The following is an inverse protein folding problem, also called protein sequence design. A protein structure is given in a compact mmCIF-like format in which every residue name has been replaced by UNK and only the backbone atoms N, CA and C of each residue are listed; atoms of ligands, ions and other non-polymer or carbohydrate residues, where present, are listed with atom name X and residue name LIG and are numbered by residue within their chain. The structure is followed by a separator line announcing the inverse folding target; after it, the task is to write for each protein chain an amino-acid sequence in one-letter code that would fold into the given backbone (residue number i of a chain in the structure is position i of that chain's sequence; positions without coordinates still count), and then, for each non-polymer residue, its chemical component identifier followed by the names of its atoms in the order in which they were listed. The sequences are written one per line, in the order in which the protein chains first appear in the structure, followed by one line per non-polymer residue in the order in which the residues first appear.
data_IF_484224425702
#
_entry.id   IF_484224425702
#
_cell.length_a   1.000
_cell.length_b   1.000
_cell.length_c   1.000
_cell.angle_alpha   90.00
_cell.angle_beta   90.00
_cell.angle_gamma   90.00
#
_symmetry.space_group_name_H-M   'P 1'
#
loop_
_entity.id
_entity.type
_entity.pdbx_description
1 polymer ?
#
# COMPACT_ATOMS: atom_id res chain seq x y z
N UNK A 1 21.36 35.41 33.20
CA UNK A 1 19.85 34.84 33.80
C UNK A 1 19.20 35.33 32.17
N UNK A 2 18.99 34.72 31.09
CA UNK A 2 17.62 34.54 30.38
C UNK A 2 17.52 33.23 29.74
N UNK A 3 15.99 32.83 30.47
CA UNK A 3 15.84 31.17 29.85
C UNK A 3 15.60 30.98 28.58
N UNK A 4 15.61 29.99 28.42
CA UNK A 4 15.55 29.23 27.28
C UNK A 4 14.15 29.13 26.47
N UNK A 5 13.97 29.12 25.56
CA UNK A 5 12.69 29.27 24.62
C UNK A 5 12.30 27.70 24.50
N UNK A 6 11.03 27.76 25.34
CA UNK A 6 10.09 26.09 25.59
C UNK A 6 10.31 25.04 24.17
N UNK A 7 10.66 24.34 24.57
CA UNK A 7 10.79 22.70 23.32
C UNK A 7 9.36 23.30 22.84
N UNK A 8 9.41 23.16 21.53
CA UNK A 8 8.06 23.04 20.82
C UNK A 8 8.50 21.42 20.89
N UNK A 9 7.17 20.45 21.39
CA UNK A 9 6.75 19.62 21.62
C UNK A 9 6.29 19.39 20.31
N UNK A 10 6.68 18.45 19.22
CA UNK A 10 6.23 17.90 18.12
C UNK A 10 5.41 16.66 19.26
N UNK A 11 3.97 16.67 18.46
CA UNK A 11 2.80 15.56 19.00
C UNK A 11 3.75 14.09 18.42
N UNK A 12 4.48 13.41 19.63
CA UNK A 12 4.45 12.01 19.96
C UNK A 12 3.70 11.07 19.11
N UNK A 13 2.61 11.64 18.84
CA UNK A 13 1.58 10.35 17.91
C UNK A 13 1.62 9.71 16.41
N UNK A 14 2.73 10.24 16.20
CA UNK A 14 3.38 9.98 14.77
C UNK A 14 3.86 8.85 14.62
N UNK A 15 3.80 8.19 16.05
CA UNK A 15 5.19 7.12 16.29
C UNK A 15 4.54 5.68 16.91
N UNK A 16 3.16 5.95 17.31
CA UNK A 16 2.40 4.96 18.09
C UNK A 16 1.13 3.88 17.76
N UNK A 17 1.22 4.29 16.00
CA UNK A 17 0.83 2.60 15.12
C UNK A 17 1.88 2.39 14.76
N UNK A 18 2.84 2.34 15.41
CA UNK A 18 3.28 0.20 15.11
C UNK A 18 2.38 -0.81 15.19
N UNK A 19 1.01 -0.78 14.80
CA UNK A 19 0.31 -1.77 14.96
C UNK A 19 1.19 -2.66 13.17
N UNK A 20 2.54 -3.21 13.10
CA UNK A 20 2.84 -3.94 12.39
C UNK A 20 1.43 -4.93 12.03
N UNK A 21 0.98 -5.55 11.03
CA UNK A 21 0.61 -6.10 10.75
C UNK A 21 1.03 -7.65 11.49
N UNK A 22 0.19 -8.43 12.24
CA UNK A 22 1.04 -9.25 12.97
C UNK A 22 0.86 -10.57 11.61
N UNK A 23 1.89 -10.82 10.52
CA UNK A 23 2.47 -11.13 9.83
C UNK A 23 2.77 -12.55 10.51
N UNK A 24 1.72 -13.62 10.02
CA UNK A 24 1.58 -14.52 11.04
C UNK A 24 2.86 -15.41 11.51
N UNK A 25 2.77 -15.95 12.05
CA UNK A 25 4.12 -16.67 12.96
C UNK A 25 3.93 -17.52 11.32
N UNK A 26 4.79 -17.69 10.61
CA UNK A 26 4.68 -18.74 9.49
C UNK A 26 5.39 -20.38 10.02
N UNK A 27 4.92 -20.30 10.97
CA UNK A 27 5.36 -21.60 11.82
C UNK A 27 4.04 -22.70 11.03
N UNK A 28 2.93 -22.37 10.60
CA UNK A 28 2.09 -23.19 10.54
C UNK A 28 1.25 -23.37 9.21
N UNK A 29 2.08 -22.87 8.35
CA UNK A 29 1.42 -23.32 6.85
C UNK A 29 1.83 -25.04 6.85
N UNK A 30 1.03 -25.79 6.82
CA UNK A 30 1.18 -27.04 5.78
C UNK A 30 2.48 -27.03 4.80
N UNK A 31 3.43 -26.32 4.87
CA UNK A 31 4.18 -26.46 3.42
C UNK A 31 4.60 -27.62 3.65
N UNK A 32 4.15 -29.13 3.07
CA UNK A 32 4.50 -30.10 2.63
C UNK A 32 6.19 -30.51 2.81
N UNK A 33 7.01 -29.60 3.72
CA UNK A 33 8.50 -29.76 3.60
C UNK A 33 9.01 -31.41 4.23
N UNK A 34 9.12 -32.42 3.39
CA UNK A 34 10.28 -33.24 3.97
C UNK A 34 10.71 -33.69 5.02
N UNK A 35 10.15 -34.46 5.65
CA UNK A 35 10.43 -35.36 6.65
C UNK A 35 11.49 -36.74 5.53
N UNK A 36 12.91 -36.30 5.25
CA UNK A 36 13.60 -37.37 5.35
C UNK A 36 14.13 -38.19 6.57
N UNK A 37 13.33 -39.74 6.19
CA UNK A 37 13.88 -40.66 6.47
C UNK A 37 13.34 -40.98 8.05
N UNK A 38 11.93 -41.19 7.99
CA UNK A 38 11.84 -42.96 8.72
C UNK A 38 10.54 -43.73 8.13
N UNK A 39 11.20 -45.08 7.43
CA UNK A 39 10.60 -45.83 6.75
C UNK A 39 8.97 -46.20 7.68
N UNK A 40 7.65 -45.82 7.00
CA UNK A 40 6.88 -46.81 7.44
C UNK A 40 6.00 -46.65 5.97
N UNK A 41 5.45 -47.90 5.79
CA UNK A 41 4.09 -48.72 5.06
C UNK A 41 3.63 -47.65 4.11
N UNK A 42 3.21 -47.58 3.00
CA UNK A 42 2.30 -46.89 2.73
C UNK A 42 0.45 -47.35 3.53
N UNK A 43 -0.02 -46.41 3.70
CA UNK A 43 -1.75 -46.13 3.60
C UNK A 43 -2.28 -45.04 4.09
N UNK A 44 -1.33 -43.97 4.51
CA UNK A 44 -1.97 -42.45 5.10
C UNK A 44 -2.40 -41.12 4.25
N UNK A 45 -3.54 -41.73 3.40
CA UNK A 45 -3.50 -40.76 2.46
C UNK A 45 -4.90 -39.66 2.63
N UNK A 46 -5.54 -40.53 4.28
CA UNK A 46 -6.92 -39.98 5.36
C UNK A 46 -7.04 -39.13 6.20
N UNK A 47 -5.83 -38.20 6.89
CA UNK A 47 -6.01 -37.29 7.10
C UNK A 47 -6.29 -35.89 6.58
N UNK A 48 -5.90 -35.57 5.18
CA UNK A 48 -6.42 -34.68 4.22
C UNK A 48 -7.76 -34.40 4.03
N UNK A 49 -8.57 -35.11 4.49
CA UNK A 49 -10.18 -35.45 3.95
C UNK A 49 -10.86 -35.53 4.97
N UNK A 50 -10.42 -35.08 6.25
CA UNK A 50 -11.62 -34.54 7.80
C UNK A 50 -12.32 -33.42 7.43
N UNK A 51 -13.47 -33.52 7.71
CA UNK A 51 -14.60 -32.56 7.58
C UNK A 51 -13.90 -30.98 8.55
N UNK A 52 -12.91 -31.39 9.80
CA UNK A 52 -12.54 -30.63 10.54
C UNK A 52 -11.01 -29.90 10.10
N UNK A 53 -10.58 -30.74 9.25
CA UNK A 53 -9.69 -30.14 8.52
C UNK A 53 -9.92 -29.28 7.38
N UNK A 54 -10.60 -29.39 6.77
CA UNK A 54 -11.54 -28.46 5.53
C UNK A 54 -12.25 -27.13 6.30
N UNK A 55 -12.95 -27.26 7.61
CA UNK A 55 -13.39 -26.08 8.22
C UNK A 55 -12.15 -25.22 8.62
N UNK A 56 -11.12 -25.96 8.84
CA UNK A 56 -9.51 -24.65 9.38
C UNK A 56 -9.44 -24.54 8.17
N UNK A 57 -9.12 -25.01 6.90
CA UNK A 57 -8.70 -24.57 5.84
C UNK A 57 -9.46 -23.58 5.45
N UNK A 58 -11.14 -23.56 5.48
CA UNK A 58 -11.88 -22.19 5.08
C UNK A 58 -12.04 -21.10 5.77
N UNK A 59 -11.69 -21.39 7.07
CA UNK A 59 -11.58 -20.35 8.01
C UNK A 59 -10.19 -20.06 8.09
N UNK A 60 -9.35 -20.33 7.43
CA UNK A 60 -7.46 -19.68 7.42
C UNK A 60 -7.83 -19.10 6.15
N UNK A 61 -8.93 -19.29 4.85
CA UNK A 61 -8.79 -18.84 3.71
C UNK A 61 -9.93 -17.00 4.17
N UNK A 62 -10.66 -17.84 4.68
CA UNK A 62 -11.99 -16.41 5.21
C UNK A 62 -10.96 -15.55 5.84
N UNK A 63 -9.95 -15.54 6.65
CA UNK A 63 -8.91 -15.30 7.41
C UNK A 63 -8.33 -14.26 6.23
N UNK A 64 -7.39 -14.55 5.49
CA UNK A 64 -6.65 -14.06 4.79
C UNK A 64 -7.43 -13.03 3.92
N UNK A 65 -8.70 -13.32 3.34
CA UNK A 65 -9.59 -12.14 2.49
C UNK A 65 -9.75 -11.33 3.19
N UNK A 66 -10.15 -11.56 4.40
CA UNK A 66 -10.70 -10.36 5.53
C UNK A 66 -9.24 -9.74 5.82
N UNK A 67 -8.18 -10.02 5.87
CA UNK A 67 -6.89 -8.96 6.04
C UNK A 67 -6.62 -8.40 4.43
N UNK A 68 -6.56 -9.14 3.44
CA UNK A 68 -6.64 -8.18 2.07
C UNK A 68 -7.32 -7.54 1.98
N UNK A 69 -8.64 -7.58 2.06
CA UNK A 69 -9.38 -6.44 1.88
C UNK A 69 -8.93 -5.35 2.78
N UNK A 70 -9.12 -5.36 4.08
CA UNK A 70 -8.85 -4.74 5.38
C UNK A 70 -7.41 -3.69 4.74
N UNK A 71 -6.53 -4.70 4.71
CA UNK A 71 -5.07 -3.61 4.09
C UNK A 71 -4.98 -3.29 3.00
N UNK A 72 -5.94 -3.42 1.71
CA UNK A 72 -5.83 -2.86 0.60
C UNK A 72 -6.92 -1.96 0.61
N UNK A 73 -7.95 -1.40 1.46
CA UNK A 73 -8.34 -0.61 1.86
C UNK A 73 -8.06 0.37 2.54
N UNK A 74 -6.94 0.00 3.65
CA UNK A 74 -6.14 1.15 4.17
C UNK A 74 -4.95 1.36 2.96
N UNK A 75 -4.32 0.82 2.74
CA UNK A 75 -2.91 1.29 1.73
C UNK A 75 -3.83 2.38 0.46
N UNK A 76 -5.21 2.53 0.12
CA UNK A 76 -6.38 3.49 -1.03
C UNK A 76 -6.32 4.52 -0.42
N UNK A 77 -6.96 4.43 0.90
CA UNK A 77 -7.11 5.42 2.02
C UNK A 77 -5.42 6.40 2.06
N UNK A 78 -4.56 5.76 2.36
CA UNK A 78 -3.26 6.41 2.89
C UNK A 78 -3.03 7.39 0.83
N UNK A 79 -2.83 6.51 -0.29
CA UNK A 79 -2.88 7.02 -1.95
C UNK A 79 -4.14 8.22 -1.43
N UNK A 80 -4.99 8.24 -1.13
CA UNK A 80 -6.08 8.94 -1.23
C UNK A 80 -5.55 10.14 -0.32
N UNK A 81 -4.47 10.41 1.01
CA UNK A 81 -4.58 11.37 2.01
C UNK A 81 -3.20 12.12 0.98
N UNK A 82 -2.92 11.43 0.61
CA UNK A 82 -1.09 11.81 -0.29
C UNK A 82 -2.06 12.53 -1.41
N UNK A 83 -2.70 11.86 -2.48
CA UNK A 83 -3.47 12.71 -3.27
C UNK A 83 -4.60 14.15 -2.89
N UNK A 84 -5.24 13.92 -1.92
CA UNK A 84 -6.04 15.40 -1.59
C UNK A 84 -5.01 16.68 -1.11
N UNK A 85 -3.95 16.04 0.32
CA UNK A 85 -3.25 16.89 0.75
C UNK A 85 -2.56 17.54 -0.44
N UNK A 86 -1.61 16.85 -1.45
CA UNK A 86 -0.53 17.50 -1.84
C UNK A 86 -0.65 17.40 -3.76
N UNK A 87 -1.53 16.17 -4.25
CA UNK A 87 -1.24 16.30 -5.54
C UNK A 87 -2.11 17.34 -5.87
N UNK A 88 -3.52 16.97 -5.62
CA UNK A 88 -4.68 18.43 -6.14
C UNK A 88 -3.97 19.25 -5.66
N UNK A 89 -3.96 20.12 -4.66
CA UNK A 89 -3.71 21.77 -4.12
C UNK A 89 -2.34 21.45 -5.08
N UNK A 90 -1.60 21.05 -5.40
CA UNK A 90 -0.56 21.65 -6.30
C UNK A 90 -0.94 21.34 -7.99
N UNK A 91 -1.77 20.61 -7.86
CA UNK A 91 -2.29 20.58 -9.71
C UNK A 91 -3.37 21.95 -9.99
N UNK A 92 -4.24 22.21 -8.96
CA UNK A 92 -5.29 22.95 -8.86
C UNK A 92 -4.21 24.33 -8.75
N UNK A 93 -2.88 24.61 -8.28
CA UNK A 93 -2.22 25.99 -8.18
C UNK A 93 -1.79 25.91 -9.67
N UNK A 94 -0.91 25.23 -9.80
CA UNK A 94 -0.77 25.38 -11.46
C UNK A 94 -1.59 25.64 -12.90
N UNK A 95 -2.74 24.68 -12.19
CA UNK A 95 -3.89 25.59 -13.08
C UNK A 95 -4.21 26.91 -13.25
N UNK A 96 -4.43 26.95 -11.98
CA UNK A 96 -4.72 28.97 -11.39
C UNK A 96 -3.62 29.82 -11.88
N UNK A 97 -2.16 29.59 -11.61
CA UNK A 97 -1.38 30.37 -12.05
C UNK A 97 -1.22 30.58 -13.63
N UNK A 98 -1.10 29.49 -14.25
CA UNK A 98 -0.87 29.63 -15.60
C UNK A 98 -2.38 30.55 -16.21
N UNK A 99 -3.31 30.05 -15.40
CA UNK A 99 -4.14 31.66 -16.04
C UNK A 99 -3.89 32.85 -15.79
N UNK A 100 -3.16 33.10 -14.25
CA UNK A 100 -2.83 34.38 -13.83
C UNK A 100 -1.76 34.70 -14.29
N UNK A 101 -0.84 34.42 -14.97
CA UNK A 101 0.74 34.37 -15.19
C UNK A 101 1.66 34.66 -13.68
N UNK A 102 1.35 33.85 -12.81
CA UNK A 102 1.71 33.55 -11.46
C UNK A 102 3.25 32.68 -11.46
N UNK A 103 4.27 32.89 -10.71
CA UNK A 103 4.80 31.72 -10.14
C UNK A 103 4.35 30.59 -9.76
N UNK A 104 4.61 29.40 -9.80
CA UNK A 104 3.85 28.32 -9.38
C UNK A 104 5.47 27.97 -8.02
N UNK A 105 4.39 27.78 -6.81
CA UNK A 105 5.21 26.71 -5.64
C UNK A 105 6.80 25.96 -6.63
N UNK A 106 5.91 25.21 -7.01
CA UNK A 106 6.73 24.20 -7.91
C UNK A 106 7.06 24.03 -9.44
N UNK A 107 7.80 23.92 -10.12
CA UNK A 107 7.94 23.87 -11.77
C UNK A 107 7.42 22.78 -12.36
N UNK A 108 5.96 23.17 -13.32
CA UNK A 108 5.78 21.45 -13.82
C UNK A 108 6.91 20.25 -13.51
N UNK A 109 8.03 20.34 -13.97
CA UNK A 109 9.65 19.52 -14.15
C UNK A 109 9.57 18.89 -12.55
N UNK A 110 9.21 19.56 -11.44
CA UNK A 110 9.22 19.20 -10.33
C UNK A 110 7.90 18.34 -9.55
N UNK A 111 6.74 19.15 -10.20
CA UNK A 111 5.84 18.58 -9.98
C UNK A 111 5.54 17.03 -10.78
N UNK A 112 5.80 17.35 -11.90
CA UNK A 112 5.72 15.68 -12.82
C UNK A 112 6.36 14.48 -12.06
N UNK A 113 7.96 14.90 -11.52
CA UNK A 113 9.33 14.51 -10.66
C UNK A 113 8.69 13.22 -9.77
N UNK A 114 7.56 14.02 -8.96
CA UNK A 114 7.42 14.27 -7.44
C UNK A 114 5.98 12.89 -7.36
N UNK A 115 5.27 13.39 -8.59
CA UNK A 115 3.36 12.81 -8.49
C UNK A 115 3.44 12.11 -9.27
N UNK A 116 3.85 12.26 -10.80
CA UNK A 116 3.11 11.52 -11.28
C UNK A 116 2.81 9.64 -11.57
N UNK A 117 3.99 9.25 -11.25
CA UNK A 117 3.75 7.83 -10.73
C UNK A 117 2.64 7.59 -9.57
N UNK A 118 2.65 8.34 -8.60
CA UNK A 118 2.02 8.13 -7.13
C UNK A 118 0.34 8.51 -7.91
N UNK A 119 0.21 9.06 -9.15
CA UNK A 119 -1.20 8.99 -9.38
C UNK A 119 -1.52 8.29 -10.13
N UNK A 120 -0.71 7.31 -10.86
CA UNK A 120 -1.09 6.24 -11.50
C UNK A 120 -0.96 5.35 -10.68
N UNK A 121 -0.46 5.05 -9.80
CA UNK A 121 -0.53 4.34 -8.70
C UNK A 121 -1.88 4.31 -7.51
N UNK A 122 -2.40 5.56 -7.53
CA UNK A 122 -3.35 5.55 -6.62
C UNK A 122 -4.61 4.91 -7.21
N UNK A 123 -4.89 5.66 -8.82
CA UNK A 123 -5.81 5.27 -9.68
C UNK A 123 -6.25 3.71 -10.08
N UNK A 124 -4.65 3.32 -10.03
CA UNK A 124 -4.79 1.36 -10.36
C UNK A 124 -5.11 1.04 -9.05
N UNK A 125 -5.13 0.99 -7.73
CA UNK A 125 -5.00 0.45 -6.26
C UNK A 125 -6.58 0.78 -6.46
N UNK A 126 -7.50 2.21 -6.42
CA UNK A 126 -8.96 2.46 -6.32
C UNK A 126 -9.43 1.18 -7.34
N UNK A 127 -9.54 1.08 -8.53
CA UNK A 127 -9.45 0.47 -9.28
C UNK A 127 -9.11 -1.28 -8.87
N UNK A 128 -8.51 -1.49 -8.65
CA UNK A 128 -8.14 -3.17 -7.87
C UNK A 128 -8.88 -3.57 -6.85
N UNK A 129 -8.48 -2.73 -6.08
CA UNK A 129 -9.68 -2.50 -4.53
C UNK A 129 -11.52 -2.66 -4.64
N UNK A 130 -12.09 -1.88 -5.73
CA UNK A 130 -13.17 -1.73 -6.35
C UNK A 130 -13.87 -3.40 -7.35
N UNK A 131 -12.67 -3.28 -7.34
CA UNK A 131 -12.76 -4.95 -8.42
C UNK A 131 -12.37 -6.09 -7.26
N UNK A 132 -12.14 -5.97 -6.12
CA UNK A 132 -11.97 -6.68 -5.27
C UNK A 132 -13.26 -6.60 -4.18
N UNK A 133 -13.94 -5.63 -3.51
CA UNK A 133 -14.93 -5.44 -2.95
C UNK A 133 -16.43 -5.57 -4.28
N UNK A 134 -16.07 -5.86 -5.44
CA UNK A 134 -17.59 -6.16 -5.63
C UNK A 134 -17.47 -7.36 -5.62
N UNK A 135 -16.70 -8.06 -5.79
CA UNK A 135 -16.42 -9.79 -6.08
C UNK A 135 -16.56 -10.55 -4.71
N UNK A 136 -16.12 -9.68 -3.32
CA UNK A 136 -16.49 -10.03 -2.13
C UNK A 136 -17.93 -9.87 -2.05
N UNK A 137 -18.15 -8.90 -2.87
CA UNK A 137 -19.75 -8.45 -1.80
C UNK A 137 -21.30 -9.24 -2.84
N UNK A 138 -20.50 -10.35 -4.10
CA UNK A 138 -21.73 -10.42 -4.80
C UNK A 138 -21.96 -12.66 -4.29
N UNK A 139 -20.78 -12.93 -3.90
CA UNK A 139 -20.40 -14.35 -3.77
C UNK A 139 -20.36 -15.52 -2.53
N UNK A 140 -21.17 -16.23 -2.88
CA UNK A 140 -20.73 -17.14 -1.50
C UNK A 140 -19.51 -17.37 -1.32
N UNK A 141 -18.88 -18.08 -0.23
CA UNK A 141 -17.52 -17.71 0.58
C UNK A 141 -16.73 -18.96 -0.35
N UNK A 142 -17.43 -19.94 -0.39
CA UNK A 142 -17.18 -21.59 -1.10
C UNK A 142 -16.54 -21.57 -2.20
N UNK A 143 -16.67 -20.60 -3.29
CA UNK A 143 -16.04 -20.77 -4.50
C UNK A 143 -14.99 -19.21 -5.07
N UNK A 144 -15.15 -18.67 -4.53
CA UNK A 144 -14.42 -17.18 -4.48
C UNK A 144 -13.02 -17.00 -4.85
N UNK A 145 -13.04 -17.26 -6.12
CA UNK A 145 -11.27 -17.08 -7.06
C UNK A 145 -10.97 -15.56 -6.81
N UNK A 146 -10.49 -15.22 -6.06
CA UNK A 146 -9.56 -13.86 -5.84
C UNK A 146 -8.96 -13.57 -7.02
N UNK A 147 -8.03 -14.85 -7.66
CA UNK A 147 -7.09 -14.81 -8.23
C UNK A 147 -7.04 -14.25 -10.15
N UNK A 148 -8.78 -14.37 -10.22
CA UNK A 148 -9.23 -14.36 -11.55
C UNK A 148 -9.27 -12.17 -11.52
N UNK A 149 -9.15 -11.82 -10.22
CA UNK A 149 -9.21 -10.48 -9.89
C UNK A 149 -7.71 -9.52 -10.55
N UNK A 150 -6.87 -10.32 -9.60
CA UNK A 150 -5.29 -9.87 -10.11
C UNK A 150 -4.68 -10.26 -11.26
N UNK A 151 -5.18 -11.75 -11.71
CA UNK A 151 -4.64 -11.81 -13.38
C UNK A 151 -4.91 -10.73 -14.63
N UNK A 152 -6.21 -9.69 -14.12
CA UNK A 152 -6.42 -8.52 -14.64
C UNK A 152 -5.87 -7.31 -14.73
N UNK A 153 -5.36 -7.31 -13.55
CA UNK A 153 -4.64 -6.07 -13.34
C UNK A 153 -2.50 -6.34 -12.90
N UNK A 154 -2.26 -7.51 -13.00
CA UNK A 154 -0.41 -7.84 -13.57
C UNK A 154 0.24 -6.95 -14.83
N UNK A 155 -0.98 -6.40 -16.02
CA UNK A 155 -0.16 -5.76 -16.82
C UNK A 155 0.37 -4.20 -16.28
N UNK A 156 -0.88 -3.80 -15.26
CA UNK A 156 -0.74 -2.84 -15.14
C UNK A 156 0.33 -2.30 -13.66
N UNK A 157 0.91 -3.16 -13.04
CA UNK A 157 1.84 -3.69 -12.14
C UNK A 157 3.30 -2.59 -12.35
N UNK A 158 3.32 -2.26 -13.85
CA UNK A 158 4.55 -1.67 -13.96
C UNK A 158 4.63 -0.47 -13.88
N UNK A 159 3.60 0.27 -13.25
CA UNK A 159 3.85 1.32 -12.52
C UNK A 159 4.48 1.50 -11.24
N UNK A 160 4.61 0.59 -10.71
CA UNK A 160 5.12 0.51 -9.23
C UNK A 160 6.96 0.14 -10.01
N UNK A 161 7.00 -0.57 -11.15
CA UNK A 161 8.65 -0.29 -11.63
C UNK A 161 9.12 0.99 -11.44
N UNK A 162 8.19 1.88 -12.41
CA UNK A 162 8.25 3.43 -12.70
C UNK A 162 8.66 4.03 -11.72
N UNK A 163 7.54 3.84 -10.45
CA UNK A 163 8.12 4.76 -9.28
C UNK A 163 8.99 4.42 -8.28
N UNK A 164 10.02 2.71 -8.52
CA UNK A 164 10.77 2.72 -7.60
C UNK A 164 12.08 3.04 -8.66
N UNK A 165 11.84 3.16 -10.01
CA UNK A 165 12.84 3.80 -11.05
C UNK A 165 13.32 5.58 -10.33
N UNK A 166 12.20 6.13 -10.62
CA UNK A 166 12.32 7.48 -9.90
C UNK A 166 12.72 7.73 -8.26
N UNK A 167 12.46 6.87 -7.63
CA UNK A 167 12.12 7.07 -5.88
C UNK A 167 13.36 8.12 -5.68
N UNK A 168 14.78 7.50 -5.89
CA UNK A 168 15.79 8.29 -5.65
C UNK A 168 15.76 9.85 -6.11
N UNK A 169 15.43 9.98 -7.47
CA UNK A 169 15.47 11.24 -8.25
C UNK A 169 14.41 12.13 -7.07
N UNK A 170 13.21 11.95 -7.05
CA UNK A 170 12.11 12.32 -6.53
C UNK A 170 12.47 12.60 -4.75
N UNK A 171 13.15 11.59 -3.86
CA UNK A 171 13.30 11.55 -2.99
C UNK A 171 14.58 12.91 -2.66
N UNK A 172 15.54 13.02 -3.49
CA UNK A 172 16.95 14.21 -4.16
C UNK A 172 16.06 15.73 -4.04
N UNK A 173 14.81 15.66 -4.72
CA UNK A 173 14.82 17.11 -5.37
C UNK A 173 13.63 17.42 -3.77
N UNK A 174 12.91 16.16 -2.96
CA UNK A 174 12.07 16.94 -1.67
C UNK A 174 13.35 17.15 -1.13
N UNK A 175 14.03 16.93 -0.67
CA UNK A 175 15.64 17.57 -0.43
C UNK A 175 15.63 18.41 -0.42
N UNK A 176 16.42 18.86 -1.90
CA UNK A 176 15.92 20.49 -2.10
C UNK A 176 15.30 21.09 -1.91
N UNK A 177 14.21 20.67 -2.09
CA UNK A 177 12.98 21.88 -1.98
C UNK A 177 12.99 22.15 -0.64
N UNK A 178 13.04 21.47 0.45
CA UNK A 178 12.97 21.91 1.74
C UNK A 178 14.28 22.73 2.17
N UNK A 179 15.63 22.38 1.91
CA UNK A 179 16.61 23.20 2.12
C UNK A 179 16.48 24.60 1.57
N UNK A 180 15.85 24.79 -0.01
CA UNK A 180 15.65 26.31 -0.64
C UNK A 180 14.61 26.96 0.64
N UNK A 181 13.69 26.05 1.08
CA UNK A 181 12.71 26.63 1.67
C UNK A 181 13.18 27.54 3.10
N UNK A 182 13.97 26.95 3.24
CA UNK A 182 14.95 27.51 4.87
C UNK A 182 15.50 29.03 4.59
N UNK A 183 15.86 28.92 2.94
CA UNK A 183 16.44 30.30 2.89
C UNK A 183 15.86 31.30 2.94
N UNK A 184 14.04 31.39 2.28
CA UNK A 184 13.43 32.40 2.05
C UNK A 184 12.73 33.13 3.34
N UNK A 185 13.20 32.82 4.47
CA UNK A 185 12.21 33.35 5.47
C UNK A 185 13.70 34.10 6.41
N UNK A 186 14.44 35.22 5.68
CA UNK A 186 14.91 36.11 6.34
C UNK A 186 14.92 37.29 6.12
#
# INVERSE_FOLDING_TARGET
MFSPPAEVSVPQNFNQFHGSPHYLDDEQFPLTEEDESKGHNHNDTHEFDTPEFQQKLQQKRDHCIQQLMTSEKYYVSQLKQVNDMFIQPFQHSHERNSLMHSDNVLSELQYHTLFDDLINIYHFNVKLYQSLENKFSQFNQENLLVGDVFLQFIPNLTFYQKYAQNYEKSLTLLFELESNTTVCVN
#
